data_IF_094417144848
#
_entry.id   IF_094417144848
#
_cell.length_a   1.000
_cell.length_b   1.000
_cell.length_c   1.000
_cell.angle_alpha   90.00
_cell.angle_beta   90.00
_cell.angle_gamma   90.00
#
_symmetry.space_group_name_H-M   'P 1'
#
loop_
_entity.id
_entity.type
_entity.pdbx_description
1 polymer ?
#
# COMPACT_ATOMS: atom_id res chain seq x y z
N UNK A 1 19.16 10.76 -2.60
CA UNK A 1 19.24 11.36 -3.78
C UNK A 1 17.99 11.29 -4.55
N UNK A 2 17.59 10.15 -5.01
CA UNK A 2 17.06 9.44 -6.48
C UNK A 2 15.65 10.23 -6.49
N UNK A 3 14.79 10.54 -5.30
CA UNK A 3 13.76 10.85 -5.06
C UNK A 3 13.85 12.72 -4.70
N UNK A 4 14.77 13.07 -4.52
CA UNK A 4 14.65 14.46 -4.09
C UNK A 4 13.87 15.50 -5.53
N UNK A 5 13.20 16.52 -5.57
CA UNK A 5 12.31 17.29 -6.85
C UNK A 5 14.04 18.41 -6.21
N UNK A 6 14.54 18.79 -7.40
CA UNK A 6 15.26 19.52 -7.82
C UNK A 6 14.78 20.97 -8.55
N UNK A 7 14.14 20.88 -8.99
CA UNK A 7 13.02 21.57 -10.02
C UNK A 7 11.73 21.61 -9.84
N UNK A 8 11.09 23.31 -9.87
CA UNK A 8 9.72 23.62 -9.34
C UNK A 8 9.06 22.94 -10.43
N UNK A 9 8.08 21.82 -10.29
CA UNK A 9 7.20 21.26 -11.78
C UNK A 9 6.42 22.54 -12.35
N UNK A 10 6.30 21.87 -13.74
CA UNK A 10 4.99 22.94 -14.18
C UNK A 10 3.94 22.71 -13.20
N UNK A 11 2.67 23.87 -13.12
CA UNK A 11 1.60 24.03 -12.77
C UNK A 11 0.69 22.47 -13.50
N UNK A 12 1.17 22.30 -14.36
CA UNK A 12 0.29 21.26 -15.26
C UNK A 12 0.41 20.14 -14.85
N UNK A 13 1.92 19.62 -14.79
CA UNK A 13 1.92 18.37 -14.39
C UNK A 13 1.92 18.31 -12.89
N UNK A 14 2.35 19.06 -11.66
CA UNK A 14 1.90 19.36 -10.34
C UNK A 14 0.11 18.56 -10.38
N UNK A 15 -0.69 19.59 -11.15
CA UNK A 15 -2.15 19.04 -11.34
C UNK A 15 -2.26 18.26 -11.79
N UNK A 16 -1.57 17.11 -12.88
CA UNK A 16 -1.83 16.22 -13.35
C UNK A 16 -1.68 15.38 -11.89
N UNK A 17 -0.55 15.07 -11.57
CA UNK A 17 -0.14 14.59 -10.07
C UNK A 17 -1.24 14.46 -8.99
N UNK A 18 -1.56 15.11 -8.61
CA UNK A 18 -2.63 15.69 -7.90
C UNK A 18 -3.76 15.12 -7.76
N UNK A 19 -4.54 14.93 -9.58
CA UNK A 19 -5.60 14.32 -9.84
C UNK A 19 -5.46 13.19 -10.69
N UNK A 20 -4.36 12.29 -10.74
CA UNK A 20 -3.90 10.99 -11.45
C UNK A 20 -5.18 10.49 -11.02
N UNK A 21 -5.85 10.46 -12.06
CA UNK A 21 -7.61 9.38 -12.27
C UNK A 21 -7.19 8.00 -11.46
N UNK A 22 -6.01 7.22 -12.10
CA UNK A 22 -6.32 5.43 -11.27
C UNK A 22 -5.92 5.67 -9.96
N UNK A 23 -5.37 6.60 -9.38
CA UNK A 23 -5.20 7.16 -7.83
C UNK A 23 -5.73 7.70 -7.22
N UNK A 24 -6.74 8.50 -7.63
CA UNK A 24 -7.46 9.77 -6.91
C UNK A 24 -8.47 9.72 -5.64
N UNK A 25 -9.50 8.40 -5.70
CA UNK A 25 -10.37 8.25 -5.25
C UNK A 25 -10.01 7.22 -3.80
N UNK A 26 -8.91 6.60 -4.00
CA UNK A 26 -8.56 5.43 -3.06
C UNK A 26 -7.02 4.66 -2.85
N UNK A 27 -6.00 5.95 -3.63
CA UNK A 27 -5.00 5.51 -4.03
C UNK A 27 -4.23 4.40 -5.15
N UNK A 28 -3.64 3.95 -4.86
CA UNK A 28 -2.28 3.71 -4.14
C UNK A 28 -1.40 4.97 -3.96
N UNK A 29 -1.00 5.46 -2.55
CA UNK A 29 0.17 6.61 -3.01
C UNK A 29 1.54 6.51 -3.77
N UNK A 30 1.91 7.96 -4.23
CA UNK A 30 3.02 7.43 -4.83
C UNK A 30 4.01 9.15 -5.00
N UNK A 31 5.33 9.02 -4.88
CA UNK A 31 5.64 10.13 -4.83
C UNK A 31 5.79 10.72 -6.05
N UNK A 32 6.01 12.01 -5.93
CA UNK A 32 6.06 12.97 -7.36
C UNK A 32 6.75 12.69 -8.36
N UNK A 33 8.11 12.55 -8.36
CA UNK A 33 9.24 11.90 -9.38
C UNK A 33 8.75 10.47 -9.68
N UNK A 34 7.92 9.53 -9.52
CA UNK A 34 7.36 8.87 -10.01
C UNK A 34 6.70 8.85 -11.22
N UNK A 35 6.00 9.37 -10.88
CA UNK A 35 4.86 10.09 -11.74
C UNK A 35 5.64 10.90 -12.42
N UNK A 36 6.43 11.78 -13.19
CA UNK A 36 6.92 12.63 -13.82
C UNK A 36 7.65 11.65 -14.57
N UNK A 37 8.38 10.55 -13.82
CA UNK A 37 9.20 9.60 -14.85
C UNK A 37 8.00 8.74 -15.35
N UNK A 38 6.95 8.43 -15.32
CA UNK A 38 6.17 7.86 -15.50
C UNK A 38 5.44 8.44 -17.19
N UNK A 39 4.85 9.97 -16.84
CA UNK A 39 4.59 10.72 -17.81
C UNK A 39 5.53 11.39 -19.26
N UNK A 40 6.93 11.32 -18.83
CA UNK A 40 8.03 11.35 -19.60
C UNK A 40 8.64 10.54 -20.23
N UNK A 41 7.54 9.25 -19.83
CA UNK A 41 8.20 7.89 -20.30
C UNK A 41 9.92 7.18 -19.82
N UNK A 42 10.04 7.77 -19.44
CA UNK A 42 12.04 7.77 -19.24
C UNK A 42 11.92 6.39 -17.79
N UNK A 43 10.71 6.59 -17.03
CA UNK A 43 10.44 5.05 -16.58
C UNK A 43 10.57 3.54 -17.35
N UNK A 44 10.66 4.18 -18.55
CA UNK A 44 10.50 2.87 -19.80
C UNK A 44 11.68 2.15 -20.66
N UNK A 45 12.50 3.21 -20.47
CA UNK A 45 14.14 2.97 -20.99
C UNK A 45 14.80 1.94 -20.74
N UNK A 46 14.21 1.16 -20.18
CA UNK A 46 15.15 0.07 -19.51
C UNK A 46 13.96 -1.34 -20.57
N UNK A 47 13.11 -1.37 -20.83
CA UNK A 47 12.48 -2.59 -21.53
C UNK A 47 13.27 -2.56 -22.57
N UNK A 48 13.43 -4.06 -22.29
CA UNK A 48 14.01 -4.93 -23.94
C UNK A 48 12.92 -4.25 -25.25
N UNK A 49 13.51 -4.37 -26.35
CA UNK A 49 12.76 -4.13 -27.48
C UNK A 49 11.84 -5.18 -27.70
N UNK A 50 12.12 -6.39 -27.48
CA UNK A 50 11.23 -7.87 -27.81
C UNK A 50 9.98 -7.41 -26.56
N UNK A 51 10.31 -6.86 -25.63
CA UNK A 51 8.88 -6.59 -25.33
C UNK A 51 8.08 -5.49 -25.12
N UNK A 52 8.74 -4.28 -25.98
CA UNK A 52 7.91 -3.15 -26.21
C UNK A 52 6.94 -3.62 -27.38
N UNK A 53 5.67 -2.89 -27.22
CA UNK A 53 4.31 -3.34 -27.96
C UNK A 53 4.83 -2.84 -29.50
N UNK A 54 5.40 -3.56 -30.45
CA UNK A 54 5.42 -3.50 -31.84
C UNK A 54 5.73 -2.56 -32.59
N UNK A 55 6.11 -2.55 -33.82
CA UNK A 55 6.93 -2.14 -34.57
C UNK A 55 5.40 -0.39 -35.08
N UNK A 56 4.32 -1.22 -34.92
CA UNK A 56 3.11 -0.13 -35.54
C UNK A 56 2.72 0.83 -34.24
N UNK A 57 3.01 1.07 -33.11
CA UNK A 57 2.80 2.13 -32.31
C UNK A 57 4.05 2.06 -31.38
N UNK A 58 4.95 3.62 -32.03
CA UNK A 58 5.93 4.06 -30.84
C UNK A 58 5.46 4.31 -30.04
N UNK A 59 4.95 2.79 -28.86
CA UNK A 59 4.75 3.02 -27.50
C UNK A 59 5.79 2.00 -26.33
N UNK A 60 6.27 3.11 -25.58
CA UNK A 60 7.19 2.96 -24.77
C UNK A 60 7.07 1.63 -23.72
N UNK A 61 5.29 1.46 -23.29
CA UNK A 61 5.27 1.30 -21.70
C UNK A 61 4.65 -0.14 -22.37
N UNK A 62 5.22 -1.07 -21.81
CA UNK A 62 5.48 -2.70 -22.20
C UNK A 62 3.52 -3.36 -21.67
N UNK A 63 3.55 -4.23 -22.59
CA UNK A 63 1.55 -4.59 -22.18
C UNK A 63 1.67 -5.59 -21.00
N UNK A 64 0.76 -4.80 -19.66
CA UNK A 64 0.54 -4.87 -18.78
C UNK A 64 -1.03 -5.49 -18.53
N UNK A 65 -2.19 -5.78 -19.52
CA UNK A 65 -3.17 -6.25 -19.43
C UNK A 65 -3.51 -7.42 -18.30
N UNK A 66 -2.61 -8.27 -18.53
CA UNK A 66 -2.96 -9.71 -18.15
C UNK A 66 -2.73 -9.70 -16.97
N UNK A 67 -1.65 -8.64 -16.47
CA UNK A 67 -1.37 -8.26 -14.77
C UNK A 67 -2.16 -7.26 -14.18
N UNK A 68 -3.04 -6.25 -14.97
CA UNK A 68 -3.51 -5.35 -14.52
C UNK A 68 -5.16 -6.35 -14.05
N UNK A 69 -5.43 -7.50 -15.22
CA UNK A 69 -6.69 -8.16 -15.23
C UNK A 69 -6.55 -9.13 -13.88
N UNK A 70 -5.39 -9.51 -13.67
CA UNK A 70 -5.49 -10.78 -12.18
C UNK A 70 -5.67 -9.90 -11.16
N UNK A 71 -5.45 -8.01 -10.90
CA UNK A 71 -5.64 -7.17 -9.64
C UNK A 71 -7.33 -7.14 -9.85
N UNK A 72 -8.06 -6.67 -10.91
CA UNK A 72 -8.82 -6.13 -10.71
C UNK A 72 -9.74 -7.18 -10.45
N UNK A 73 -9.84 -8.70 -10.90
CA UNK A 73 -10.19 -9.70 -11.02
C UNK A 73 -10.02 -10.60 -9.25
N UNK A 74 -9.12 -10.52 -8.86
CA UNK A 74 -8.64 -10.59 -7.66
C UNK A 74 -9.73 -9.53 -6.52
N UNK A 75 -9.67 -8.44 -7.20
CA UNK A 75 -10.36 -7.42 -6.55
C UNK A 75 -11.64 -6.87 -6.14
N UNK A 76 -11.89 -8.10 -7.58
CA UNK A 76 -13.72 -8.26 -7.46
C UNK A 76 -13.91 -9.96 -6.77
N UNK A 77 -13.51 -10.71 -6.57
CA UNK A 77 -13.45 -12.14 -5.89
C UNK A 77 -13.74 -11.38 -4.22
N UNK A 78 -12.28 -10.50 -4.10
CA UNK A 78 -12.77 -9.64 -2.64
C UNK A 78 -14.16 -8.87 -2.38
N UNK A 79 -14.53 -8.35 -3.43
CA UNK A 79 -15.76 -7.05 -2.95
C UNK A 79 -17.10 -7.81 -3.19
N UNK A 80 -16.99 -9.50 -4.16
CA UNK A 80 -18.19 -10.32 -3.99
C UNK A 80 -17.96 -10.89 -2.34
N UNK A 81 -17.03 -11.69 -1.74
CA UNK A 81 -17.05 -11.87 -0.51
C UNK A 81 -17.07 -11.24 0.35
N UNK A 82 -17.16 -9.45 0.53
CA UNK A 82 -17.38 -8.78 1.57
C UNK A 82 -19.08 -8.73 1.33
N UNK A 83 -19.14 -8.53 0.13
CA UNK A 83 -20.83 -8.84 -0.28
C UNK A 83 -21.61 -9.98 0.38
N UNK A 84 -21.24 -10.76 0.11
CA UNK A 84 -21.73 -12.14 0.66
C UNK A 84 -21.71 -12.42 2.12
N UNK A 85 -20.53 -11.92 3.07
CA UNK A 85 -20.01 -12.51 4.39
C UNK A 85 -20.45 -10.79 5.15
N UNK A 86 -20.46 -9.88 4.58
CA UNK A 86 -20.34 -8.13 5.49
C UNK A 86 -21.87 -8.16 6.20
N UNK A 87 -22.50 -8.19 5.66
CA UNK A 87 -24.01 -7.96 6.47
C UNK A 87 -24.12 -8.67 7.78
N UNK A 88 -23.38 -10.54 7.80
CA UNK A 88 -23.45 -11.32 8.85
C UNK A 88 -22.74 -10.99 9.68
N UNK A 89 -21.51 -10.78 9.35
CA UNK A 89 -19.95 -10.45 9.85
C UNK A 89 -19.51 -8.85 10.17
N UNK A 90 -20.79 -8.09 10.82
CA UNK A 90 -21.04 -6.35 10.93
C UNK A 90 -20.43 -6.42 12.27
N UNK A 91 -20.00 -5.22 12.77
CA UNK A 91 -20.29 -5.07 14.26
C UNK A 91 -21.77 -4.53 14.97
N UNK A 92 -22.58 -4.64 14.16
CA UNK A 92 -23.99 -4.65 14.53
C UNK A 92 -24.20 -6.16 15.32
N UNK A 93 -23.48 -7.33 14.35
CA UNK A 93 -23.22 -8.39 15.86
C UNK A 93 -22.96 -8.70 16.72
N UNK A 94 -21.98 -7.39 17.63
CA UNK A 94 -21.75 -7.39 18.52
C UNK A 94 -22.52 -6.96 19.55
N UNK A 95 -23.80 -5.86 19.27
CA UNK A 95 -24.29 -5.71 19.82
C UNK A 95 -25.83 -6.52 19.96
N UNK A 96 -26.11 -7.94 19.60
CA UNK A 96 -27.38 -8.60 19.73
C UNK A 96 -27.05 -9.63 20.62
N UNK A 97 -28.33 -10.25 21.51
CA UNK A 97 -28.50 -10.77 22.46
C UNK A 97 -27.99 -11.87 22.37
N UNK A 98 -27.59 -12.42 21.28
CA UNK A 98 -26.73 -14.00 20.86
C UNK A 98 -25.65 -13.86 21.19
N UNK A 99 -24.95 -12.65 20.88
CA UNK A 99 -23.10 -12.02 21.05
C UNK A 99 -22.98 -12.51 22.28
N UNK A 100 -23.72 -11.58 23.42
CA UNK A 100 -23.67 -11.65 24.69
C UNK A 100 -23.43 -13.11 25.16
N UNK A 101 -24.61 -13.95 25.12
CA UNK A 101 -24.67 -15.34 25.39
C UNK A 101 -23.72 -16.23 24.89
N UNK A 102 -22.40 -16.05 23.68
CA UNK A 102 -21.88 -16.96 23.36
C UNK A 102 -20.48 -17.10 24.10
N UNK A 103 -19.95 -18.16 24.29
CA UNK A 103 -19.01 -18.01 25.11
C UNK A 103 -17.95 -17.75 24.51
N UNK A 104 -16.58 -17.41 25.50
CA UNK A 104 -15.02 -16.68 24.92
C UNK A 104 -14.62 -16.67 23.50
N UNK A 105 -14.58 -18.51 23.88
CA UNK A 105 -13.65 -18.92 22.22
C UNK A 105 -14.14 -18.22 21.20
N UNK A 106 -15.74 -18.63 21.12
CA UNK A 106 -16.66 -18.30 19.88
C UNK A 106 -16.70 -16.52 19.25
N UNK A 107 -16.60 -15.79 21.03
CA UNK A 107 -16.96 -14.34 20.95
C UNK A 107 -15.15 -14.13 20.00
N UNK A 108 -14.12 -14.49 20.35
CA UNK A 108 -12.92 -14.72 19.71
C UNK A 108 -12.90 -14.76 18.15
N UNK A 109 -12.71 -15.75 17.77
CA UNK A 109 -12.94 -16.73 16.94
C UNK A 109 -14.03 -15.90 15.46
N UNK A 110 -15.05 -15.14 16.35
CA UNK A 110 -16.11 -14.50 15.47
C UNK A 110 -15.43 -12.91 15.51
N UNK A 111 -14.50 -12.48 16.31
CA UNK A 111 -13.63 -11.34 15.85
C UNK A 111 -12.91 -11.27 15.14
N UNK A 112 -11.71 -12.31 14.91
CA UNK A 112 -11.33 -12.17 13.45
C UNK A 112 -11.53 -12.62 12.57
N UNK A 113 -12.83 -13.79 12.28
CA UNK A 113 -13.63 -13.71 11.10
C UNK A 113 -14.33 -12.46 11.21
N UNK A 114 -14.63 -11.40 11.47
CA UNK A 114 -14.86 -10.19 11.42
C UNK A 114 -13.84 -9.17 10.91
N UNK A 115 -12.28 -8.95 11.54
CA UNK A 115 -11.80 -8.54 10.66
C UNK A 115 -10.99 -9.23 9.68
N UNK A 116 -11.28 -10.44 9.20
CA UNK A 116 -11.64 -10.32 8.13
C UNK A 116 -12.10 -10.42 6.76
N UNK A 117 -13.29 -10.20 7.02
CA UNK A 117 -14.58 -9.09 6.53
C UNK A 117 -14.03 -8.08 6.13
N UNK A 118 -14.13 -7.45 7.27
CA UNK A 118 -13.27 -5.99 7.18
C UNK A 118 -12.05 -5.53 6.44
N UNK A 119 -11.36 -6.24 6.41
CA UNK A 119 -9.87 -6.60 5.37
C UNK A 119 -10.44 -6.64 3.80
N UNK A 120 -11.46 -7.33 3.56
CA UNK A 120 -12.24 -7.74 2.40
C UNK A 120 -11.86 -6.29 1.13
N UNK A 121 -12.69 -5.75 1.93
CA UNK A 121 -13.14 -4.65 1.63
C UNK A 121 -11.86 -3.27 0.42
N UNK A 122 -10.76 -3.46 1.84
CA UNK A 122 -9.83 -2.98 1.61
C UNK A 122 -8.59 -3.45 0.28
N UNK A 123 -8.88 -4.71 0.34
CA UNK A 123 -8.46 -5.61 -0.71
C UNK A 123 -8.79 -5.17 -2.04
N UNK A 124 -10.22 -5.57 -1.93
CA UNK A 124 -10.86 -4.98 -3.44
C UNK A 124 -10.72 -3.39 -3.54
N UNK A 125 -10.65 -2.88 -3.33
CA UNK A 125 -10.47 -1.43 -3.98
C UNK A 125 -8.81 -1.37 -3.54
N UNK A 126 -7.97 -1.53 -3.21
CA UNK A 126 -6.53 -1.56 -3.50
C UNK A 126 -5.97 -2.34 -4.61
N UNK A 127 -6.56 -3.11 -4.81
CA UNK A 127 -6.44 -3.74 -5.71
C UNK A 127 -6.70 -3.97 -6.98
N UNK A 128 -8.13 -3.53 -7.41
CA UNK A 128 -8.95 -2.96 -8.40
C UNK A 128 -8.01 -1.38 -9.07
N UNK A 129 -7.52 -0.31 -7.70
CA UNK A 129 -6.82 0.61 -8.26
C UNK A 129 -5.09 0.37 -8.51
N UNK A 130 -4.55 -0.51 -8.36
CA UNK A 130 -3.04 -1.00 -8.12
C UNK A 130 -3.02 -1.46 -10.01
N UNK A 131 -4.47 -2.53 -10.06
CA UNK A 131 -4.64 -2.75 -11.22
C UNK A 131 -4.96 -1.63 -12.75
N UNK A 132 -5.78 -0.93 -12.55
CA UNK A 132 -5.58 0.52 -13.28
C UNK A 132 -4.47 1.35 -13.44
N UNK A 133 -3.44 1.35 -12.53
CA UNK A 133 -1.82 2.02 -12.38
C UNK A 133 -1.38 1.05 -13.10
N UNK A 134 -1.59 -0.31 -12.95
CA UNK A 134 -0.53 -1.16 -13.57
C UNK A 134 -1.17 -0.68 -15.44
N UNK A 135 -2.19 -1.17 -15.70
CA UNK A 135 -2.67 -0.59 -16.82
C UNK A 135 -1.77 0.94 -18.00
N UNK A 136 -2.36 2.19 -16.48
CA UNK A 136 -1.65 2.92 -17.13
C UNK A 136 -0.23 3.48 -17.33
N UNK A 137 0.48 2.10 -16.72
CA UNK A 137 1.85 2.02 -16.73
C UNK A 137 2.70 2.56 -15.65
N UNK A 138 2.41 3.63 -14.56
CA UNK A 138 2.67 3.72 -13.53
C UNK A 138 2.93 2.68 -12.53
N UNK A 139 2.63 1.66 -12.21
CA UNK A 139 3.12 0.33 -11.97
C UNK A 139 4.14 -0.38 -12.30
N UNK A 140 5.05 0.18 -13.15
CA UNK A 140 6.46 -0.61 -14.15
C UNK A 140 7.06 -0.17 -12.95
N UNK A 141 7.98 -1.18 -12.35
CA UNK A 141 9.33 -1.25 -11.32
C UNK A 141 10.33 -1.79 -11.99
N UNK A 142 10.77 -1.67 -13.08
CA UNK A 142 11.91 -2.14 -13.71
C UNK A 142 12.11 -3.81 -14.76
N UNK A 143 12.73 -3.82 -15.33
CA UNK A 143 13.26 -4.92 -15.62
C UNK A 143 14.59 -6.26 -15.24
N UNK A 144 14.18 -7.17 -15.17
CA UNK A 144 15.09 -8.32 -14.93
C UNK A 144 15.93 -8.62 -15.75
N UNK A 145 17.21 -8.65 -16.44
CA UNK A 145 17.35 -9.04 -17.43
C UNK A 145 17.83 -10.62 -17.02
N UNK A 146 18.26 -10.92 -15.83
CA UNK A 146 18.49 -12.56 -15.28
C UNK A 146 17.21 -13.41 -15.53
N UNK A 147 16.17 -12.72 -14.53
CA UNK A 147 14.41 -13.80 -14.84
C UNK A 147 13.68 -13.34 -16.13
N UNK A 148 14.50 -12.64 -17.33
CA UNK A 148 13.56 -12.57 -17.58
C UNK A 148 12.31 -11.29 -17.56
N UNK A 149 12.44 -10.95 -16.43
CA UNK A 149 10.75 -10.35 -15.82
C UNK A 149 10.72 -9.17 -15.55
N UNK A 150 9.67 -8.64 -16.43
CA UNK A 150 8.74 -6.95 -15.71
C UNK A 150 8.31 -7.06 -14.48
N UNK A 151 8.62 -6.23 -13.62
CA UNK A 151 7.98 -5.91 -12.31
C UNK A 151 7.00 -4.81 -12.21
N UNK A 152 6.04 -5.17 -11.49
CA UNK A 152 4.93 -4.49 -11.92
C UNK A 152 4.03 -3.87 -10.39
N UNK A 153 4.64 -3.82 -9.27
CA UNK A 153 4.86 -3.82 -8.01
C UNK A 153 5.04 -2.24 -7.49
N UNK A 154 5.62 -1.22 -8.27
CA UNK A 154 5.77 0.57 -8.00
C UNK A 154 5.14 0.96 -6.79
N UNK A 155 3.64 0.67 -7.52
CA UNK A 155 2.08 1.16 -6.68
C UNK A 155 1.71 0.26 -5.93
N UNK A 156 2.13 -1.00 -5.42
CA UNK A 156 1.38 -1.97 -4.75
C UNK A 156 1.54 -1.62 -3.80
N UNK A 157 -0.59 -1.52 -2.67
CA UNK A 157 -0.55 -0.74 -1.64
C UNK A 157 -0.51 -2.34 -1.33
N UNK A 158 -1.31 -3.61 -1.57
CA UNK A 158 -1.40 -4.86 -0.22
C UNK A 158 -1.17 -6.03 -1.17
N UNK A 159 -0.16 -6.93 -0.35
CA UNK A 159 0.14 -7.81 -0.41
C UNK A 159 -0.90 -9.10 0.40
N UNK A 160 -2.45 -9.47 0.32
CA UNK A 160 -3.12 -9.93 0.67
C UNK A 160 -2.40 -11.41 1.62
N UNK A 161 -1.68 -12.38 0.58
CA UNK A 161 -1.33 -13.74 1.19
C UNK A 161 -0.38 -13.00 1.90
N UNK A 162 0.73 -12.32 2.17
CA UNK A 162 2.02 -11.83 2.67
C UNK A 162 1.71 -11.28 4.21
N UNK A 163 0.35 -10.96 4.35
CA UNK A 163 -0.47 -10.12 5.23
C UNK A 163 -1.41 -11.38 5.60
N UNK A 164 -2.13 -12.42 4.97
CA UNK A 164 -2.66 -13.30 6.21
C UNK A 164 -1.98 -14.37 6.75
N UNK A 165 -0.62 -14.88 5.84
CA UNK A 165 0.31 -15.55 6.53
C UNK A 165 1.36 -15.51 6.83
N UNK A 166 1.38 -14.13 7.76
CA UNK A 166 2.15 -13.23 8.28
C UNK A 166 3.08 -13.87 9.64
N UNK A 167 3.74 -14.00 9.52
CA UNK A 167 4.52 -14.73 11.11
C UNK A 167 4.42 -13.73 12.49
N UNK A 168 4.68 -12.46 12.20
CA UNK A 168 4.67 -11.54 13.23
C UNK A 168 3.64 -10.32 12.63
N UNK A 169 3.75 -9.29 13.56
CA UNK A 169 3.21 -8.04 13.07
C UNK A 169 3.54 -7.27 12.38
N UNK A 170 5.20 -7.10 12.55
CA UNK A 170 6.34 -6.53 11.85
C UNK A 170 5.74 -6.92 10.05
N UNK A 171 5.70 -8.00 10.22
CA UNK A 171 5.97 -8.31 8.67
C UNK A 171 3.60 -8.46 7.65
N UNK A 172 3.15 -8.33 8.89
CA UNK A 172 1.94 -7.88 7.99
C UNK A 172 2.00 -6.48 8.13
N UNK A 173 2.42 -5.38 9.19
CA UNK A 173 3.03 -4.05 8.72
C UNK A 173 3.16 -3.91 7.12
N UNK A 174 4.00 -4.61 7.15
CA UNK A 174 5.10 -4.37 5.94
C UNK A 174 3.86 -4.84 4.38
N UNK A 175 3.38 -5.66 4.95
CA UNK A 175 2.40 -6.07 3.45
C UNK A 175 1.28 -4.83 3.12
N UNK A 176 0.66 -4.38 4.42
CA UNK A 176 -0.74 -3.83 4.60
C UNK A 176 -0.05 -2.46 4.22
N UNK A 177 -1.05 -1.56 3.13
CA UNK A 177 -0.93 -0.07 2.94
C UNK A 177 0.73 0.33 3.03
N UNK A 178 0.93 -0.70 2.06
CA UNK A 178 2.47 -0.06 1.38
C UNK A 178 3.11 1.27 1.21
N UNK A 179 2.09 1.82 0.66
CA UNK A 179 2.80 3.10 0.19
C UNK A 179 2.64 4.24 0.89
N UNK A 180 1.67 4.05 1.91
CA UNK A 180 1.74 4.76 3.01
C UNK A 180 2.44 5.01 4.20
N UNK A 181 2.96 3.70 4.45
CA UNK A 181 4.21 3.26 5.41
C UNK A 181 5.47 3.60 4.40
N UNK A 182 5.26 3.51 3.11
CA UNK A 182 7.20 4.45 2.38
C UNK A 182 7.18 5.61 2.32
N UNK A 183 5.48 6.17 2.20
CA UNK A 183 5.06 7.40 2.43
C UNK A 183 5.41 8.55 4.04
N UNK A 184 5.05 7.67 5.04
CA UNK A 184 5.20 7.75 6.39
C UNK A 184 7.04 7.76 7.25
N UNK A 185 7.66 6.38 6.47
CA UNK A 185 9.11 6.45 6.60
C UNK A 185 9.80 7.36 5.96
N UNK A 186 9.66 7.58 4.48
CA UNK A 186 10.51 9.22 3.87
C UNK A 186 9.89 10.13 4.57
N UNK A 187 8.93 10.53 5.26
CA UNK A 187 8.20 11.64 5.36
C UNK A 187 8.52 11.97 6.89
N UNK A 188 8.38 10.88 7.72
CA UNK A 188 8.59 11.32 9.50
C UNK A 188 9.63 10.37 10.00
N UNK A 189 9.70 9.38 9.44
CA UNK A 189 10.61 8.22 10.32
C UNK A 189 12.14 8.85 9.95
N UNK A 190 12.51 8.88 8.87
CA UNK A 190 14.32 9.11 8.36
C UNK A 190 14.42 10.47 8.50
N UNK A 191 13.31 11.75 8.47
CA UNK A 191 13.51 12.72 9.31
C UNK A 191 13.11 13.05 10.55
N UNK A 192 12.79 12.32 11.27
CA UNK A 192 13.16 12.24 12.43
C UNK A 192 14.03 11.49 13.24
N UNK A 193 14.79 10.92 12.68
CA UNK A 193 15.83 9.61 13.10
C UNK A 193 17.06 10.26 13.58
N UNK A 194 17.84 10.19 14.29
CA UNK A 194 19.01 10.69 14.35
C UNK A 194 20.02 9.74 13.38
N UNK A 195 20.89 10.09 13.19
CA UNK A 195 21.82 9.84 12.39
C UNK A 195 23.18 9.09 12.47
N UNK A 196 24.18 8.48 12.37
CA UNK A 196 25.57 7.88 12.97
C UNK A 196 26.13 8.89 12.95
N UNK A 197 27.01 9.27 13.49
CA UNK A 197 28.09 10.57 12.96
C UNK A 197 28.92 9.79 11.79
N UNK A 198 29.38 8.34 11.83
CA UNK A 198 30.59 8.25 10.82
C UNK A 198 30.01 7.36 9.82
N UNK A 199 29.08 7.01 9.75
CA UNK A 199 28.30 6.35 8.41
C UNK A 199 27.25 7.06 8.05
N UNK A 200 26.68 7.83 8.13
CA UNK A 200 25.36 9.67 8.15
C UNK A 200 24.30 7.80 8.26
N UNK A 201 24.11 7.16 8.23
CA UNK A 201 23.15 6.28 8.10
C UNK A 201 21.81 6.32 9.36
N UNK A 202 21.00 6.52 9.14
CA UNK A 202 19.42 6.43 10.24
C UNK A 202 19.64 5.45 11.57
N UNK A 203 19.46 5.95 12.09
CA UNK A 203 19.55 4.62 13.94
C UNK A 203 18.15 4.58 13.96
N UNK A 204 17.82 3.12 14.09
CA UNK A 204 17.00 3.04 14.77
C UNK A 204 16.17 3.64 16.16
N UNK A 205 15.18 3.95 16.27
CA UNK A 205 14.75 4.67 17.50
C UNK A 205 13.59 4.59 18.27
N UNK A 206 13.12 4.78 19.49
CA UNK A 206 11.68 4.40 19.69
C UNK A 206 10.88 5.94 19.57
N UNK A 207 11.73 7.00 19.48
CA UNK A 207 10.70 8.13 19.84
C UNK A 207 10.41 8.21 17.82
N UNK A 208 11.46 8.22 16.81
CA UNK A 208 10.98 8.29 15.41
C UNK A 208 10.01 7.34 15.15
N UNK A 209 10.27 5.94 15.77
CA UNK A 209 8.99 4.76 15.86
C UNK A 209 7.58 5.75 16.39
N UNK A 210 7.42 6.12 17.29
CA UNK A 210 6.47 6.73 17.92
C UNK A 210 5.76 7.75 17.15
N UNK A 211 6.39 8.80 17.07
CA UNK A 211 5.91 10.00 16.11
C UNK A 211 5.52 9.39 14.78
N UNK A 212 6.13 8.79 14.15
CA UNK A 212 5.35 7.96 12.77
C UNK A 212 4.09 7.21 13.02
N UNK A 213 4.06 6.51 13.86
CA UNK A 213 3.12 6.19 14.56
C UNK A 213 1.45 7.10 14.95
N UNK A 214 2.22 8.46 15.66
CA UNK A 214 1.15 9.06 16.15
C UNK A 214 0.46 9.53 14.84
N UNK A 215 1.71 10.14 14.04
CA UNK A 215 1.01 10.98 12.77
C UNK A 215 0.03 10.19 11.89
N UNK A 216 0.48 8.76 12.01
CA UNK A 216 -0.39 8.16 10.88
C UNK A 216 -1.90 7.89 12.07
N UNK A 217 -1.88 8.15 13.19
CA UNK A 217 -2.99 8.12 14.28
C UNK A 217 -3.81 9.60 13.59
N UNK A 218 -3.18 10.59 13.93
CA UNK A 218 -3.61 11.95 13.43
C UNK A 218 -4.11 11.92 11.94
N UNK A 219 -3.71 11.14 10.88
CA UNK A 219 -4.56 11.18 9.36
C UNK A 219 -5.37 10.01 9.37
N UNK A 220 -5.54 9.56 10.36
CA UNK A 220 -6.77 8.50 10.54
C UNK A 220 -7.59 9.59 11.08
N UNK A 221 -7.92 10.00 11.47
CA UNK A 221 -8.74 10.97 12.27
C UNK A 221 -8.50 11.16 14.09
N UNK A 222 -9.45 11.99 14.43
CA UNK A 222 -9.19 12.14 15.75
C UNK A 222 -9.87 11.66 16.89
N UNK A 223 -10.49 10.33 16.89
CA UNK A 223 -11.50 9.07 17.27
C UNK A 223 -10.29 8.35 18.46
N UNK A 224 -10.58 8.38 19.76
CA UNK A 224 -9.53 7.72 20.60
C UNK A 224 -9.50 6.33 19.89
N UNK A 225 -10.19 5.31 19.80
CA UNK A 225 -9.77 3.63 19.12
C UNK A 225 -8.52 3.97 17.98
N UNK A 226 -8.34 5.25 17.00
CA UNK A 226 -6.93 5.16 16.41
C UNK A 226 -5.85 5.25 16.92
N UNK A 227 -6.18 6.31 18.40
CA UNK A 227 -4.57 6.40 19.58
C UNK A 227 -4.35 5.21 19.98
N UNK A 228 -5.10 4.49 20.22
CA UNK A 228 -4.86 3.15 20.71
C UNK A 228 -4.63 2.24 20.09
N UNK A 229 -5.36 2.06 18.87
CA UNK A 229 -4.51 1.31 17.92
C UNK A 229 -3.23 1.86 17.43
N UNK A 230 -2.61 2.78 17.15
CA UNK A 230 -1.72 3.12 16.27
C UNK A 230 -0.13 3.34 17.96
N UNK A 231 -0.76 3.50 18.95
CA UNK A 231 0.37 3.07 20.17
C UNK A 231 0.57 1.76 20.28
N UNK A 232 -0.49 0.75 20.28
CA UNK A 232 -0.51 -0.34 20.44
C UNK A 232 0.22 -1.26 18.96
N UNK A 233 0.13 -0.54 18.31
CA UNK A 233 1.14 -1.00 16.93
C UNK A 233 2.39 -0.37 16.84
N UNK A 234 2.72 0.42 17.47
CA UNK A 234 3.87 1.20 17.88
C UNK A 234 4.58 0.09 19.38
N UNK A 235 3.86 -0.29 20.05
CA UNK A 235 4.73 -0.81 21.42
C UNK A 235 4.98 -2.51 20.49
N UNK A 236 4.83 -2.59 19.46
CA UNK A 236 4.58 -4.15 19.43
C UNK A 236 5.36 -4.15 18.20
N UNK A 237 5.90 -3.19 17.46
CA UNK A 237 6.61 -3.24 16.55
C UNK A 237 8.16 -2.85 17.24
N UNK A 238 8.37 -1.77 17.98
CA UNK A 238 9.84 -1.62 19.23
C UNK A 238 9.86 -3.31 19.81
N UNK A 239 8.77 -3.92 20.56
CA UNK A 239 9.32 -5.26 20.78
C UNK A 239 9.74 -6.22 20.08
N UNK A 240 8.77 -6.75 18.60
CA UNK A 240 9.55 -7.25 17.77
C UNK A 240 11.10 -6.85 16.88
N UNK A 241 11.37 -5.86 16.92
CA UNK A 241 12.42 -5.85 16.75
C UNK A 241 13.63 -5.15 17.49
N UNK A 242 13.42 -5.98 18.55
CA UNK A 242 14.50 -6.36 20.08
C UNK A 242 15.12 -8.17 19.55
#
# INVERSE_FOLDING_TARGET
>A
MSRAILSHPSLLSYLGYCFFYASLVTGPSFDYIDYERFILTVAFDDVPAEKQPGKRRKRKIPKSGRIALRKVLGGLVCAGLFVAFGTRYSTAMTRTEEWKHMNFFVKVFTMYVLGVVYRLRYYAVWLISEGACIVAGLGYNGYDPKTNKLYWNRVQNIDPVAFELGQNVHDCLEAWNMNTNKWLKNSIYLRSSARDPVSGKPKPGVIPTFLTFLTSAFWHGTMPGYYLTFVLGATIQTVANL
#
